data_IF_312484055322
#
_entry.id   IF_312484055322
#
_cell.length_a   1.000
_cell.length_b   1.000
_cell.length_c   1.000
_cell.angle_alpha   90.00
_cell.angle_beta   90.00
_cell.angle_gamma   90.00
#
_symmetry.space_group_name_H-M   'P 1'
#
loop_
_entity.id
_entity.type
_entity.pdbx_description
1 polymer ?
#
# COMPACT_ATOMS: atom_id res chain seq x y z
N UNK A 1 0.47 20.97 -3.11
CA UNK A 1 0.44 19.49 -3.34
C UNK A 1 1.55 19.00 -3.78
N UNK A 2 2.09 18.62 -2.47
CA UNK A 2 3.32 17.42 -3.07
C UNK A 2 2.81 16.66 -4.04
N UNK A 3 3.76 15.96 -5.07
CA UNK A 3 3.92 15.29 -5.74
C UNK A 3 5.22 14.13 -5.73
N UNK A 4 4.86 13.00 -6.76
CA UNK A 4 6.17 11.68 -6.68
C UNK A 4 5.72 10.90 -7.35
N UNK A 5 6.52 10.46 -8.04
CA UNK A 5 6.82 9.50 -9.03
C UNK A 5 6.12 8.13 -8.68
N UNK A 6 4.92 7.95 -9.03
CA UNK A 6 4.37 7.23 -8.77
C UNK A 6 4.27 5.34 -9.32
N UNK A 7 5.25 4.49 -8.13
CA UNK A 7 5.66 3.00 -8.80
C UNK A 7 4.79 2.64 -9.25
N UNK A 8 3.34 2.55 -8.90
CA UNK A 8 2.10 1.49 -9.61
C UNK A 8 1.76 2.29 -10.94
N UNK A 9 1.57 3.75 -11.00
CA UNK A 9 0.65 3.89 -12.13
C UNK A 9 1.91 4.72 -13.32
N UNK A 10 3.65 4.67 -12.56
CA UNK A 10 4.49 4.91 -13.60
C UNK A 10 4.44 6.29 -13.90
N UNK A 11 4.19 7.40 -13.54
CA UNK A 11 3.63 8.44 -13.79
C UNK A 11 3.95 9.42 -12.41
N UNK A 12 3.73 10.56 -12.67
CA UNK A 12 3.40 11.71 -11.50
C UNK A 12 2.30 12.04 -11.16
N UNK A 13 2.19 11.73 -9.70
CA UNK A 13 0.55 11.79 -8.98
C UNK A 13 0.86 12.45 -7.34
N UNK A 14 -0.34 13.20 -7.18
CA UNK A 14 -0.04 13.86 -5.52
C UNK A 14 0.21 12.46 -4.86
N UNK A 15 0.73 13.15 -3.74
CA UNK A 15 1.37 12.23 -2.62
C UNK A 15 0.23 11.98 -1.65
N UNK A 16 0.15 10.99 -0.98
CA UNK A 16 -0.81 10.88 0.01
C UNK A 16 -0.77 12.18 1.60
N UNK A 17 -1.72 12.42 2.19
CA UNK A 17 -1.29 13.07 3.25
C UNK A 17 -0.62 12.83 4.36
N UNK A 18 -0.96 11.53 4.88
CA UNK A 18 0.43 10.51 5.60
C UNK A 18 0.39 9.31 5.39
N UNK A 19 1.11 8.80 6.14
CA UNK A 19 1.63 7.06 6.10
C UNK A 19 0.19 6.68 6.30
N UNK A 20 -0.15 5.17 5.47
CA UNK A 20 -1.41 4.58 5.83
C UNK A 20 -1.33 3.85 6.46
N UNK A 21 -0.25 3.14 7.01
CA UNK A 21 0.57 2.30 7.99
C UNK A 21 1.62 2.77 8.82
N UNK A 22 1.95 2.36 10.06
CA UNK A 22 3.56 2.66 10.71
C UNK A 22 4.55 1.59 10.14
N UNK A 23 5.45 2.11 10.55
CA UNK A 23 7.11 1.40 10.09
C UNK A 23 7.40 1.87 8.82
N UNK A 24 8.03 0.36 7.75
CA UNK A 24 8.48 0.44 6.89
C UNK A 24 8.12 0.39 5.31
N UNK A 25 6.48 -0.02 5.80
CA UNK A 25 5.72 -0.54 4.49
C UNK A 25 4.99 1.06 4.53
N UNK A 26 4.54 1.49 5.48
CA UNK A 26 3.82 3.02 5.55
C UNK A 26 4.58 3.74 4.52
N UNK A 27 5.86 4.15 5.72
CA UNK A 27 7.00 4.59 5.06
C UNK A 27 7.50 4.27 3.17
N UNK A 28 7.31 3.25 2.80
CA UNK A 28 7.66 2.71 1.27
C UNK A 28 6.67 3.51 0.56
N UNK A 29 5.00 3.01 1.14
CA UNK A 29 3.90 3.24 0.46
C UNK A 29 3.68 4.94 0.10
N UNK A 30 4.20 5.56 1.38
CA UNK A 30 3.58 7.46 1.53
C UNK A 30 4.89 7.96 0.66
N UNK A 31 6.23 7.38 -0.01
CA UNK A 31 7.38 8.01 -0.93
C UNK A 31 6.87 7.45 -2.32
N UNK A 32 6.26 6.15 -2.36
CA UNK A 32 6.23 5.70 -4.08
C UNK A 32 4.75 5.33 -4.62
N UNK A 33 3.95 5.67 -3.79
CA UNK A 33 2.16 5.35 -4.07
C UNK A 33 1.70 7.02 -3.68
N UNK A 34 1.34 6.92 -5.22
CA UNK A 34 -0.14 8.06 -5.26
C UNK A 34 -1.53 8.07 -4.46
N UNK A 35 -1.77 8.95 -4.50
CA UNK A 35 -3.25 8.96 -4.19
C UNK A 35 -4.40 8.43 -4.97
N UNK A 36 -4.01 8.60 -6.36
CA UNK A 36 -5.14 8.03 -7.23
C UNK A 36 -4.49 6.30 -7.13
N UNK A 37 -3.05 5.83 -7.45
CA UNK A 37 -3.08 4.38 -7.08
C UNK A 37 -3.54 3.54 -5.43
N UNK A 38 -3.24 5.08 -4.97
CA UNK A 38 -3.79 4.06 -2.86
C UNK A 38 -5.24 3.91 -2.97
N UNK A 39 -5.90 5.05 -3.88
CA UNK A 39 -7.72 4.96 -4.01
C UNK A 39 -8.39 3.36 -4.63
N UNK A 40 -6.95 3.05 -5.56
CA UNK A 40 -7.42 1.74 -6.92
C UNK A 40 -7.33 0.84 -5.39
N UNK A 41 -6.42 0.63 -4.79
CA UNK A 41 -6.55 -0.34 -3.55
C UNK A 41 -7.27 -0.43 -2.58
N UNK A 42 -7.71 0.54 -2.14
CA UNK A 42 -8.99 0.74 -1.39
C UNK A 42 -10.30 -0.22 -1.60
N UNK A 43 -10.33 0.32 -2.83
CA UNK A 43 -11.46 -0.47 -4.12
C UNK A 43 -11.54 -1.73 -4.09
N UNK A 44 -9.96 -2.51 -3.88
CA UNK A 44 -9.63 -3.67 -4.29
C UNK A 44 -9.78 -4.34 -3.27
N UNK A 45 -8.97 -3.57 -2.10
CA UNK A 45 -9.04 -4.63 -0.78
C UNK A 45 -10.68 -4.32 -0.38
N UNK A 46 -11.66 -3.68 -0.44
CA UNK A 46 -13.14 -3.84 -0.02
C UNK A 46 -13.52 -5.00 -0.70
N UNK A 47 -13.02 -5.86 -2.01
CA UNK A 47 -13.70 -6.85 -2.39
C UNK A 47 -13.10 -8.14 -2.17
N UNK A 48 -11.57 -7.61 -1.71
CA UNK A 48 -10.98 -9.00 -0.92
C UNK A 48 -11.87 -9.29 0.30
N UNK A 49 -12.14 -8.41 1.18
CA UNK A 49 -12.89 -8.58 2.69
C UNK A 49 -13.77 -9.06 2.47
N UNK A 50 -14.52 -8.90 1.10
CA UNK A 50 -16.39 -9.29 1.68
C UNK A 50 -15.71 -10.93 0.36
N UNK A 51 -15.09 -11.21 -0.12
CA UNK A 51 -15.43 -12.47 -0.86
C UNK A 51 -14.44 -13.33 0.39
N UNK A 52 -13.50 -13.10 0.67
CA UNK A 52 -13.27 -13.93 1.95
C UNK A 52 -13.76 -13.89 3.22
N UNK A 53 -14.51 -12.81 3.22
CA UNK A 53 -14.81 -12.51 4.74
C UNK A 53 -14.19 -12.39 5.80
N UNK A 54 -12.48 -11.17 5.25
CA UNK A 54 -11.65 -10.94 6.08
C UNK A 54 -12.54 -9.94 7.08
N UNK A 55 -11.94 -9.72 8.37
CA UNK A 55 -11.99 -8.94 9.52
C UNK A 55 -10.89 -7.97 9.30
N UNK A 56 -10.61 -7.11 9.33
CA UNK A 56 -9.73 -5.52 9.45
C UNK A 56 -9.02 -5.27 10.67
N UNK A 57 -10.28 -6.26 12.02
CA UNK A 57 -10.10 -5.81 13.33
C UNK A 57 -9.28 -7.64 13.92
N UNK A 58 -8.78 -8.49 12.82
CA UNK A 58 -8.23 -9.49 13.30
C UNK A 58 -7.09 -9.55 12.87
N UNK A 59 -5.83 -9.78 13.71
CA UNK A 59 -4.51 -9.80 13.37
C UNK A 59 -4.16 -10.69 12.12
N UNK A 60 -4.81 -11.64 12.01
CA UNK A 60 -4.10 -12.63 11.07
C UNK A 60 -4.50 -12.15 9.30
N UNK A 61 -5.97 -11.58 9.57
CA UNK A 61 -6.28 -10.58 8.42
C UNK A 61 -6.15 -9.50 7.68
N UNK A 62 -5.52 -8.73 9.11
CA UNK A 62 -4.55 -7.64 8.42
C UNK A 62 -3.44 -8.30 8.20
N UNK A 63 -2.32 -8.96 8.30
CA UNK A 63 -1.28 -9.50 7.86
C UNK A 63 -1.54 -9.80 6.28
N UNK A 64 -2.70 -11.12 6.13
CA UNK A 64 -3.27 -11.17 4.91
C UNK A 64 -3.68 -10.41 4.24
N UNK A 65 -4.26 -8.98 4.21
CA UNK A 65 -4.78 -7.60 3.45
C UNK A 65 -3.35 -7.03 3.22
N UNK A 66 -2.55 -6.98 4.39
CA UNK A 66 -1.21 -5.89 4.11
C UNK A 66 0.38 -6.85 2.94
N UNK A 67 0.29 -8.26 2.49
CA UNK A 67 0.05 -9.26 1.67
C UNK A 67 -0.18 -8.88 0.38
N UNK A 68 -1.66 -9.26 0.30
CA UNK A 68 -2.19 -8.90 -0.50
C UNK A 68 -1.95 -7.06 -1.43
N UNK A 69 -1.74 -5.96 -0.35
CA UNK A 69 -1.10 -4.71 -0.92
C UNK A 69 0.23 -4.79 -1.20
N UNK A 70 1.14 -5.53 -0.97
CA UNK A 70 2.87 -5.38 -0.94
C UNK A 70 2.34 -6.13 -2.53
N UNK A 71 1.85 -7.15 -2.55
CA UNK A 71 1.81 -7.55 -3.90
C UNK A 71 1.08 -7.06 -5.09
N UNK A 72 0.18 -6.11 -4.46
CA UNK A 72 -0.68 -5.29 -5.63
C UNK A 72 0.01 -4.84 -6.16
N UNK A 73 0.89 -3.85 -5.11
CA UNK A 73 1.69 -2.60 -5.97
C UNK A 73 3.33 -3.26 -6.05
N UNK A 74 3.67 -4.81 -5.94
CA UNK A 74 5.30 -4.57 -6.45
C UNK A 74 6.09 -4.32 -5.13
N UNK A 75 5.95 -4.45 -4.06
CA UNK A 75 6.67 -3.60 -3.17
C UNK A 75 7.75 -4.60 -2.59
N UNK A 76 7.59 -5.11 -2.93
CA UNK A 76 8.33 -6.57 -1.51
C UNK A 76 9.96 -5.93 -2.20
N UNK A 77 10.36 -5.66 -3.60
CA UNK A 77 11.52 -5.20 -3.02
C UNK A 77 12.30 -4.07 -2.83
N UNK A 78 11.16 -3.25 -2.95
CA UNK A 78 11.60 -1.76 -2.71
C UNK A 78 11.66 -1.72 -0.72
N UNK A 79 10.76 -2.86 0.06
CA UNK A 79 10.69 -2.73 1.34
C UNK A 79 11.94 -3.86 1.90
N UNK A 80 12.34 -4.67 1.16
CA UNK A 80 13.47 -5.38 1.53
C UNK A 80 14.87 -4.62 1.15
N UNK A 81 15.11 -3.48 0.03
CA UNK A 81 15.99 -2.26 0.13
C UNK A 81 15.76 -1.71 1.49
N UNK A 82 14.88 -1.38 2.16
CA UNK A 82 14.83 -0.02 2.89
C UNK A 82 15.24 -1.32 4.63
N UNK A 83 15.02 -2.29 4.29
CA UNK A 83 15.49 -3.27 5.57
C UNK A 83 17.05 -3.26 6.07
N UNK A 84 18.45 -3.14 4.84
CA UNK A 84 19.05 -3.18 4.70
C UNK A 84 20.28 -2.51 5.38
N UNK A 85 19.51 -1.24 5.79
CA UNK A 85 19.98 -0.21 5.88
C UNK A 85 20.03 0.50 7.51
#
# INVERSE_FOLDING_TARGET
>A
MTTLHCHYLKEQGTQLSSPPYPGIVGDVIHHTICQAAWSAWLAYQTQLINENRLNPLEKADRLTLEKAMIDFFDLQALIDARQTD
#
